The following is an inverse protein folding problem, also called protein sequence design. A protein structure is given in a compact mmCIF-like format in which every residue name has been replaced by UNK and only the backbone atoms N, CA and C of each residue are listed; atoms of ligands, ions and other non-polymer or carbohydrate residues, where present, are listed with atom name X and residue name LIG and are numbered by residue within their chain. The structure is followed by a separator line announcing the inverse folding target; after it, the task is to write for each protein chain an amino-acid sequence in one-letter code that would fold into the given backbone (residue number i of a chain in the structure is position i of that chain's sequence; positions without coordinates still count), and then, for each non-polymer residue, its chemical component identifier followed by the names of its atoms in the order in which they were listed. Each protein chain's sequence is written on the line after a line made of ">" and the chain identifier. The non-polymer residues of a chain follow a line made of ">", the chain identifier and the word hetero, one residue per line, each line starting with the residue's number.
data_IF_052144711718
#
_entry.id   IF_052144711718
#
_cell.length_a   1.000
_cell.length_b   1.000
_cell.length_c   1.000
_cell.angle_alpha   90.00
_cell.angle_beta   90.00
_cell.angle_gamma   90.00
#
_symmetry.space_group_name_H-M   'P 1'
#
loop_
_entity.id
_entity.type
_entity.pdbx_description
1 polymer ?
#
# COMPACT_ATOMS: atom_id res chain seq x y z
N UNK A 1 -8.75 20.10 -19.10
CA UNK A 1 -9.40 19.64 -18.09
C UNK A 1 -9.32 18.15 -17.40
N UNK A 2 -9.07 17.58 -19.11
CA UNK A 2 -8.67 16.02 -19.03
C UNK A 2 -7.17 15.76 -18.88
N UNK A 3 -6.22 16.54 -19.46
CA UNK A 3 -5.16 16.68 -18.46
C UNK A 3 -4.69 16.70 -17.36
N UNK A 4 -4.97 17.50 -16.33
CA UNK A 4 -5.16 17.67 -15.01
C UNK A 4 -5.78 16.30 -14.61
N UNK A 5 -6.75 15.64 -14.39
CA UNK A 5 -7.26 14.31 -14.23
C UNK A 5 -6.43 13.47 -14.35
N UNK A 6 -5.56 13.26 -15.56
CA UNK A 6 -4.91 12.53 -15.63
C UNK A 6 -3.76 12.91 -14.70
N UNK A 7 -2.71 13.55 -14.75
CA UNK A 7 -2.18 13.69 -13.90
C UNK A 7 -2.34 14.23 -12.14
N UNK A 8 -3.83 14.35 -11.77
CA UNK A 8 -4.05 13.80 -10.13
C UNK A 8 -4.10 12.41 -10.17
N UNK A 9 -4.09 11.48 -11.29
CA UNK A 9 -4.59 9.96 -10.91
C UNK A 9 -3.11 9.60 -10.91
N UNK A 10 -2.29 9.93 -11.59
CA UNK A 10 -0.70 9.61 -11.02
C UNK A 10 -0.11 10.04 -9.80
N UNK A 11 -0.35 11.19 -9.29
CA UNK A 11 0.22 12.22 -8.47
C UNK A 11 -0.46 11.35 -7.46
N UNK A 12 -1.82 11.28 -7.20
CA UNK A 12 -2.64 11.11 -6.04
C UNK A 12 -1.90 10.04 -4.78
N UNK A 13 -1.26 8.87 -5.45
CA UNK A 13 -0.96 7.95 -4.21
C UNK A 13 0.24 8.63 -3.33
N UNK A 14 1.10 9.11 -4.29
CA UNK A 14 2.51 9.15 -3.77
C UNK A 14 2.13 10.67 -2.54
N UNK A 15 1.15 11.90 -3.37
CA UNK A 15 0.79 12.92 -2.42
C UNK A 15 -0.04 12.46 -1.20
N UNK A 16 -1.00 11.66 -1.55
CA UNK A 16 -1.91 11.13 0.01
C UNK A 16 -0.72 10.28 0.97
N UNK A 17 0.43 9.21 0.34
CA UNK A 17 0.89 8.25 1.21
C UNK A 17 2.24 9.45 1.60
N UNK A 18 2.70 10.36 1.34
CA UNK A 18 3.66 11.41 1.47
C UNK A 18 2.81 12.29 2.87
N UNK A 19 1.25 12.42 3.13
CA UNK A 19 0.48 13.19 3.83
C UNK A 19 0.91 12.62 4.51
N UNK A 20 0.21 11.23 4.58
CA UNK A 20 -0.55 9.84 5.67
C UNK A 20 1.31 10.05 6.65
N UNK A 21 2.56 9.23 5.81
CA UNK A 21 3.38 9.27 6.70
C UNK A 21 4.20 10.40 7.09
N UNK A 22 3.80 11.85 7.03
CA UNK A 22 4.11 13.21 7.47
C UNK A 22 3.02 13.20 8.97
N UNK A 23 1.93 12.46 8.64
CA UNK A 23 1.03 12.97 10.08
C UNK A 23 1.61 11.62 10.97
N UNK A 24 2.00 10.50 10.61
CA UNK A 24 2.46 9.37 11.60
C UNK A 24 3.66 9.45 11.77
N UNK A 25 4.34 10.19 11.10
CA UNK A 25 6.36 10.34 11.07
C UNK A 25 6.68 10.09 12.56
N UNK A 26 6.05 10.61 13.91
CA UNK A 26 6.61 10.46 15.17
C UNK A 26 5.69 9.18 15.61
N UNK A 27 5.37 7.91 15.09
CA UNK A 27 4.87 7.15 15.43
C UNK A 27 5.60 5.62 15.40
N UNK A 28 6.35 6.15 14.03
CA UNK A 28 7.18 4.78 13.55
C UNK A 28 7.94 3.97 14.41
N UNK A 29 8.28 4.75 15.41
CA UNK A 29 9.14 4.12 16.26
C UNK A 29 8.57 2.90 17.06
N UNK A 30 7.19 3.11 17.36
CA UNK A 30 6.23 2.01 17.47
C UNK A 30 6.62 0.73 17.39
N UNK A 31 7.48 -0.20 15.95
CA UNK A 31 8.08 -1.13 16.55
C UNK A 31 9.23 -1.33 16.74
N UNK A 32 9.76 -0.74 17.07
CA UNK A 32 10.79 -0.68 18.09
C UNK A 32 10.94 -1.12 19.44
N UNK A 33 9.74 -0.81 20.21
CA UNK A 33 8.86 -1.03 21.40
C UNK A 33 8.19 -2.12 21.31
N UNK A 34 8.07 -2.84 20.42
CA UNK A 34 7.53 -4.69 20.68
C UNK A 34 9.04 -5.65 19.93
N UNK A 35 8.56 -6.74 20.67
CA UNK A 35 8.86 -7.63 20.19
C UNK A 35 8.24 -8.47 18.58
N UNK A 36 9.55 -8.16 17.83
CA UNK A 36 9.75 -9.04 16.63
C UNK A 36 10.70 -9.77 16.46
N UNK A 37 10.82 -10.79 15.31
CA UNK A 37 11.71 -11.08 14.96
C UNK A 37 12.81 -10.82 13.30
N UNK A 38 11.75 -10.56 12.87
CA UNK A 38 11.93 -9.47 11.01
C UNK A 38 12.43 -8.59 11.25
N UNK A 39 13.57 -8.03 10.85
CA UNK A 39 14.27 -6.70 10.97
C UNK A 39 14.32 -6.32 9.40
N UNK A 40 13.42 -4.98 9.41
CA UNK A 40 14.01 -4.30 7.76
C UNK A 40 14.42 -3.12 8.61
N UNK A 41 15.19 -2.73 7.40
CA UNK A 41 15.64 -0.88 7.90
C UNK A 41 14.54 -0.33 7.77
N UNK A 42 14.11 1.30 8.27
CA UNK A 42 13.14 1.66 7.89
C UNK A 42 13.17 2.60 6.21
N UNK A 43 14.50 2.94 5.74
CA UNK A 43 14.40 2.92 4.63
C UNK A 43 14.26 2.32 3.69
N UNK A 44 14.17 1.14 3.73
CA UNK A 44 13.05 0.12 2.46
C UNK A 44 11.61 0.40 2.36
N UNK A 45 11.12 0.72 3.68
CA UNK A 45 9.43 0.66 3.40
C UNK A 45 9.47 2.06 2.52
N UNK A 46 10.32 3.33 2.81
CA UNK A 46 10.33 4.50 2.39
C UNK A 46 9.99 4.66 1.07
N UNK A 47 11.34 3.36 0.23
CA UNK A 47 11.80 3.44 -1.05
C UNK A 47 10.44 2.61 -1.63
N UNK A 48 10.02 1.13 -1.00
CA UNK A 48 8.81 0.34 -0.77
C UNK A 48 7.87 1.06 -1.91
N UNK A 49 7.55 2.08 -0.59
CA UNK A 49 6.04 2.28 -0.75
C UNK A 49 6.06 3.24 -1.73
N UNK A 50 6.98 4.17 -1.82
CA UNK A 50 7.29 5.37 -3.14
C UNK A 50 7.26 4.60 -4.25
N UNK A 51 8.02 3.52 -4.99
CA UNK A 51 7.56 2.76 -5.92
C UNK A 51 6.66 2.61 -6.20
N UNK A 52 5.36 1.80 -5.42
CA UNK A 52 4.23 1.06 -5.22
C UNK A 52 3.41 2.65 -5.82
N UNK A 53 3.54 3.51 -4.56
CA UNK A 53 2.41 4.69 -4.83
C UNK A 53 2.90 5.10 -6.75
N UNK A 54 4.24 5.46 -6.75
CA UNK A 54 4.19 5.82 -8.62
C UNK A 54 3.99 4.81 -9.61
N UNK A 55 4.35 4.01 -9.22
CA UNK A 55 3.52 2.47 -10.52
C UNK A 55 2.13 2.41 -10.15
N UNK A 56 1.68 2.35 -9.27
CA UNK A 56 -0.05 2.05 -9.16
C UNK A 56 -0.58 3.50 -9.57
N UNK A 57 -0.41 4.47 -9.45
CA UNK A 57 -0.96 5.83 -9.95
C UNK A 57 -0.47 5.71 -11.77
N UNK A 58 0.52 5.34 -12.32
CA UNK A 58 0.95 5.36 -13.51
C UNK A 58 -0.41 3.92 -13.90
N UNK A 59 -0.16 2.97 -13.20
CA UNK A 59 -1.18 1.50 -13.80
C UNK A 59 -2.45 2.55 -13.66
N UNK A 60 -3.18 3.43 -12.82
CA UNK A 60 -4.65 3.66 -12.78
C UNK A 60 -4.84 4.74 -13.54
N UNK A 61 -3.78 5.45 -14.08
CA UNK A 61 -4.36 6.69 -15.31
C UNK A 61 -4.41 5.44 -16.39
N UNK A 62 -3.29 4.30 -16.76
CA UNK A 62 -3.11 3.80 -18.00
C UNK A 62 -4.72 2.74 -18.19
N UNK A 63 -5.12 2.16 -17.02
CA UNK A 63 -6.15 1.64 -16.93
C UNK A 63 -7.66 2.15 -17.14
N UNK A 64 -7.43 3.67 -16.98
CA UNK A 64 -8.51 4.74 -17.07
C UNK A 64 -8.93 4.83 -18.43
N UNK A 65 -7.57 4.84 -19.01
CA UNK A 65 -6.96 5.91 -20.78
C UNK A 65 -8.28 4.36 -21.51
N UNK A 66 -8.24 2.80 -20.53
CA UNK A 66 -8.83 1.71 -21.48
C UNK A 66 -10.29 1.53 -21.10
N UNK A 67 -10.57 2.85 -20.37
CA UNK A 67 -12.10 2.60 -19.79
C UNK A 67 -12.90 1.48 -18.59
N UNK A 68 -11.01 1.21 -17.84
CA UNK A 68 -11.28 0.66 -17.00
C UNK A 68 -12.10 1.43 -15.48
N UNK A 69 -12.54 0.20 -14.63
CA UNK A 69 -13.10 1.15 -13.39
C UNK A 69 -12.38 1.20 -12.48
N UNK A 70 -12.06 2.00 -11.99
CA UNK A 70 -10.81 2.61 -11.06
C UNK A 70 -11.67 2.24 -9.37
N UNK A 71 -13.10 2.42 -9.31
CA UNK A 71 -13.93 2.49 -7.82
C UNK A 71 -12.53 1.11 -6.77
N UNK A 72 -12.43 -0.51 -7.35
CA UNK A 72 -11.54 -0.80 -6.48
C UNK A 72 -10.48 -0.72 -5.98
N UNK A 73 -9.73 0.05 -7.35
CA UNK A 73 -8.41 0.87 -7.17
C UNK A 73 -8.30 1.75 -6.17
N UNK A 74 -9.31 3.14 -6.13
CA UNK A 74 -9.55 3.46 -4.61
C UNK A 74 -9.73 3.17 -3.81
N UNK A 75 -10.89 2.10 -3.44
CA UNK A 75 -10.88 0.67 -2.21
C UNK A 75 -9.44 0.79 -1.95
N UNK A 76 -8.94 -0.32 -2.62
CA UNK A 76 -7.59 -0.52 -2.63
C UNK A 76 -6.27 0.63 -1.61
N UNK A 77 -6.38 1.69 -2.57
CA UNK A 77 -5.78 3.31 -2.06
C UNK A 77 -6.13 3.58 -0.68
N UNK A 78 -7.57 3.63 -0.34
CA UNK A 78 -7.94 3.72 0.91
C UNK A 78 -7.56 3.12 2.28
N UNK A 79 -7.75 1.66 1.82
CA UNK A 79 -7.04 0.50 2.78
C UNK A 79 -5.76 0.67 3.00
N UNK A 80 -5.25 0.95 2.03
CA UNK A 80 -3.56 1.16 2.06
C UNK A 80 -3.31 2.26 2.78
N UNK A 81 -3.64 3.27 2.75
CA UNK A 81 -3.35 4.45 3.61
C UNK A 81 -3.92 4.50 4.66
N UNK A 82 -5.18 3.87 5.08
CA UNK A 82 -5.33 3.62 6.53
C UNK A 82 -4.23 2.44 7.22
N UNK A 83 -3.69 1.37 6.82
CA UNK A 83 -2.80 0.62 6.97
C UNK A 83 -1.73 1.07 8.22
N UNK A 84 -1.00 2.25 7.52
CA UNK A 84 -0.24 3.24 8.28
C UNK A 84 -0.55 3.59 10.00
N UNK A 85 -1.58 4.70 9.76
CA UNK A 85 -1.98 4.92 11.51
C UNK A 85 -2.40 4.07 11.99
N UNK A 86 -3.13 2.91 11.07
CA UNK A 86 -3.95 1.55 12.61
C UNK A 86 -2.79 0.84 13.01
N UNK A 87 -1.78 0.66 11.78
CA UNK A 87 -0.33 -0.13 12.82
C UNK A 87 0.68 0.74 13.96
N UNK A 88 0.79 2.24 13.48
CA UNK A 88 1.81 2.64 13.81
C UNK A 88 0.75 4.02 15.44
N UNK A 89 0.02 4.45 14.81
CA UNK A 89 -0.66 5.58 15.60
C UNK A 89 -1.66 4.62 16.70
N UNK A 90 -2.57 3.96 16.19
CA UNK A 90 -3.92 3.06 17.02
C UNK A 90 -3.33 1.95 17.67
N UNK A 91 -2.06 1.45 17.08
CA UNK A 91 -1.12 0.22 17.68
C UNK A 91 -2.28 -1.08 17.49
N UNK A 92 -2.94 -1.51 16.78
CA UNK A 92 -3.87 -2.38 16.24
C UNK A 92 -3.40 -3.39 15.39
N UNK A 93 -2.67 -4.42 15.93
CA UNK A 93 -1.66 -5.50 15.38
C UNK A 93 -2.81 -6.38 14.44
N UNK A 94 -3.60 -7.10 15.00
CA UNK A 94 -4.65 -7.78 14.56
C UNK A 94 -5.01 -7.29 13.36
N UNK A 95 -6.03 -5.76 13.52
CA UNK A 95 -6.65 -5.06 12.80
C UNK A 95 -5.97 -4.83 11.45
N UNK A 96 -4.48 -4.91 11.82
CA UNK A 96 -3.56 -4.49 10.35
C UNK A 96 -3.30 -5.68 10.03
N UNK A 97 -3.27 -6.85 10.28
CA UNK A 97 -2.93 -8.05 9.52
C UNK A 97 -4.52 -8.41 9.13
N UNK A 98 -5.30 -8.06 9.13
CA UNK A 98 -6.56 -8.35 8.74
C UNK A 98 -6.41 -7.36 7.65
N UNK A 99 -5.96 -6.10 7.66
CA UNK A 99 -5.99 -5.02 6.92
C UNK A 99 -5.26 -5.33 5.20
N UNK A 100 -4.13 -6.38 5.88
CA UNK A 100 -3.26 -6.12 4.96
C UNK A 100 -3.68 -7.17 3.83
N UNK A 101 -3.91 -8.55 4.26
CA UNK A 101 -4.60 -10.03 3.94
C UNK A 101 -5.98 -9.62 2.99
N UNK A 102 -6.37 -8.37 3.22
CA UNK A 102 -7.78 -7.97 2.39
C UNK A 102 -7.23 -7.18 1.17
N UNK A 103 -5.91 -6.33 1.34
CA UNK A 103 -5.33 -5.46 0.52
C UNK A 103 -4.72 -6.46 -0.54
N UNK A 104 -4.27 -7.36 -0.23
CA UNK A 104 -3.49 -8.25 -1.09
C UNK A 104 -3.99 -8.94 -1.98
N UNK A 105 -5.71 -9.52 -1.69
CA UNK A 105 -6.48 -9.91 -2.04
C UNK A 105 -7.43 -9.41 -3.54
N UNK A 106 -7.34 -7.76 -2.84
CA UNK A 106 -8.05 -6.85 -3.51
C UNK A 106 -6.99 -6.94 -5.10
N UNK A 107 -5.93 -6.50 -4.59
CA UNK A 107 -4.25 -5.98 -5.22
C UNK A 107 -4.29 -6.88 -6.39
N UNK A 108 -4.58 -8.67 -5.72
CA UNK A 108 -4.30 -9.82 -6.90
C UNK A 108 -5.14 -9.76 -7.83
N UNK A 109 -6.23 -9.17 -7.51
CA UNK A 109 -7.92 -9.35 -7.91
C UNK A 109 -7.81 -8.42 -9.23
N UNK A 110 -6.92 -7.20 -9.06
CA UNK A 110 -7.06 -5.91 -9.39
C UNK A 110 -5.75 -6.54 -10.78
N UNK A 111 -4.93 -7.33 -10.70
CA UNK A 111 -3.60 -7.85 -11.05
C UNK A 111 -3.88 -9.09 -11.87
N UNK A 112 -4.99 -9.84 -11.85
CA UNK A 112 -5.74 -10.69 -12.87
C UNK A 112 -6.89 -10.39 -13.48
N UNK A 113 -7.79 -8.96 -12.75
CA UNK A 113 -8.34 -8.52 -13.99
C UNK A 113 -8.10 -7.51 -15.12
N UNK A 114 -6.49 -7.25 -15.04
CA UNK A 114 -6.52 -6.17 -15.79
C UNK A 114 -5.76 -7.46 -17.11
N UNK A 115 -6.23 -7.54 -18.10
CA UNK A 115 -5.54 -8.94 -19.35
C UNK A 115 -4.48 -8.23 -19.94
N UNK A 116 -3.54 -7.00 -20.06
CA UNK A 116 -2.66 -6.82 -21.19
C UNK A 116 -1.47 -6.21 -19.48
N UNK A 117 -0.37 -6.05 -20.83
CA UNK A 117 0.83 -5.79 -20.12
C UNK A 117 1.07 -4.73 -18.77
N UNK A 118 0.04 -4.07 -18.42
CA UNK A 118 0.40 -2.99 -17.76
C UNK A 118 0.07 -3.68 -16.29
N UNK A 119 -0.98 -4.47 -16.04
CA UNK A 119 -0.82 -5.61 -15.54
C UNK A 119 0.28 -5.84 -14.01
N UNK A 120 1.69 -5.41 -14.64
CA UNK A 120 3.49 -5.69 -14.31
C UNK A 120 3.63 -4.71 -13.59
N UNK A 121 2.74 -3.45 -13.91
CA UNK A 121 2.87 -2.30 -12.53
C UNK A 121 1.86 -2.40 -11.58
N UNK A 122 1.66 -3.33 -10.98
CA UNK A 122 1.13 -3.65 -10.04
C UNK A 122 2.25 -5.25 -9.56
N UNK A 123 2.50 -5.78 -10.13
CA UNK A 123 3.75 -6.62 -9.37
C UNK A 123 4.65 -6.46 -8.40
N UNK A 124 5.35 -5.12 -8.35
CA UNK A 124 5.58 -4.72 -7.30
C UNK A 124 5.07 -4.70 -6.02
N UNK A 125 3.31 -4.01 -6.20
CA UNK A 125 2.72 -3.83 -5.32
C UNK A 125 2.53 -5.59 -4.39
N UNK A 126 2.04 -6.16 -5.53
CA UNK A 126 1.96 -7.50 -5.01
C UNK A 126 2.73 -8.59 -4.12
N UNK A 127 4.31 -8.19 -4.58
CA UNK A 127 5.21 -8.74 -3.57
C UNK A 127 5.54 -7.83 -2.39
N UNK A 128 5.46 -6.47 -2.48
CA UNK A 128 5.63 -5.97 -1.40
C UNK A 128 4.54 -6.31 -0.23
N UNK A 129 3.07 -6.52 -0.46
CA UNK A 129 2.24 -6.90 0.49
C UNK A 129 2.81 -8.17 0.25
N UNK A 130 3.06 -9.31 -0.12
CA UNK A 130 3.57 -10.62 0.67
C UNK A 130 4.67 -10.39 1.60
N UNK A 131 5.60 -9.43 1.60
CA UNK A 131 6.68 -9.06 2.44
C UNK A 131 5.95 -8.41 3.75
N UNK A 132 5.26 -7.38 3.51
CA UNK A 132 4.32 -6.81 4.52
C UNK A 132 3.64 -8.08 5.24
N UNK A 133 2.92 -8.71 4.93
CA UNK A 133 1.85 -10.12 5.04
C UNK A 133 2.62 -10.94 5.83
N UNK A 134 4.37 -11.06 5.97
CA UNK A 134 5.03 -12.18 6.65
C UNK A 134 5.47 -11.09 7.74
N UNK A 135 5.71 -9.79 8.03
CA UNK A 135 6.01 -8.82 9.27
C UNK A 135 5.01 -8.99 9.53
N UNK A 136 3.81 -9.03 9.36
CA UNK A 136 2.49 -8.89 10.50
C UNK A 136 2.32 -10.26 10.81
N UNK A 137 2.88 -10.69 10.01
CA UNK A 137 2.05 -12.81 10.87
C UNK A 137 3.30 -12.66 11.93
N UNK A 138 4.79 -11.84 12.01
CA UNK A 138 5.68 -12.46 12.52
C UNK A 138 5.50 -11.58 14.17
N UNK A 139 4.84 -9.95 13.48
CA UNK A 139 4.39 -9.28 14.85
C UNK A 139 3.50 -9.97 15.55
N UNK A 140 2.49 -10.21 14.65
CA UNK A 140 0.70 -10.70 15.23
C UNK A 140 1.48 -12.26 16.58
N UNK A 141 2.66 -13.16 15.90
CA UNK A 141 2.97 -14.08 16.63
C UNK A 141 3.77 -13.73 17.92
N UNK A 142 4.70 -12.41 17.84
CA UNK A 142 5.32 -12.23 18.90
C UNK A 142 4.48 -11.37 20.06
N UNK A 143 3.31 -10.98 19.65
CA UNK A 143 2.56 -9.44 20.73
C UNK A 143 1.08 -10.41 21.27
N UNK A 144 0.87 -11.28 20.30
CA UNK A 144 -0.71 -11.63 20.73
C UNK A 144 -0.72 -13.07 21.23
#
# INVERSE_FOLDING_TARGET
>A
MKKIKNVLLVLMPILLGSLVGFCVKDDFSYLNTIPHNINLPGFIFIIAWSIIYILSGIWSYLYNKKGGNLTIYFLSLALNLLFTPLLFSLHQIIASLILVITLLLIVFFMFLKDKENTKLLLLPYVLWLLVALTLMVDLTLCNV
#
